data_IF_301441479690
#
_entry.id   IF_301441479690
#
_cell.length_a   1.000
_cell.length_b   1.000
_cell.length_c   1.000
_cell.angle_alpha   90.00
_cell.angle_beta   90.00
_cell.angle_gamma   90.00
#
_symmetry.space_group_name_H-M   'P 1'
#
loop_
_entity.id
_entity.type
_entity.pdbx_description
1 polymer ?
#
# COMPACT_ATOMS: atom_id res chain seq x y z
N UNK A 1 18.10 8.22 -27.22
CA UNK A 1 16.90 7.26 -27.06
C UNK A 1 16.64 7.29 -25.53
N UNK A 2 15.44 8.14 -25.10
CA UNK A 2 14.62 8.88 -23.79
C UNK A 2 14.25 7.78 -23.17
N UNK A 3 14.40 7.49 -21.96
CA UNK A 3 13.71 6.67 -20.91
C UNK A 3 12.53 7.63 -20.68
N UNK A 4 11.45 6.96 -21.06
CA UNK A 4 9.80 7.34 -20.49
C UNK A 4 10.09 7.84 -19.30
N UNK A 5 10.03 8.52 -18.33
CA UNK A 5 9.69 9.60 -16.74
C UNK A 5 8.44 9.50 -16.83
N UNK A 6 7.72 8.17 -16.16
CA UNK A 6 6.38 8.16 -15.57
C UNK A 6 6.04 9.31 -15.12
N UNK A 7 5.73 10.60 -15.48
CA UNK A 7 5.07 11.92 -15.46
C UNK A 7 3.88 11.19 -14.26
N UNK A 8 4.05 11.54 -12.66
CA UNK A 8 3.14 11.46 -11.79
C UNK A 8 2.53 12.43 -12.24
N UNK A 9 1.61 12.50 -12.96
CA UNK A 9 0.59 13.44 -13.21
C UNK A 9 0.29 14.58 -11.79
N UNK A 10 0.12 15.60 -12.43
CA UNK A 10 -0.13 16.85 -11.93
C UNK A 10 -1.86 17.11 -11.32
N UNK A 11 -2.27 15.80 -11.79
CA UNK A 11 -3.76 16.26 -11.36
C UNK A 11 -4.12 15.32 -10.07
N UNK A 12 -4.23 15.46 -8.33
CA UNK A 12 -4.49 14.95 -7.43
C UNK A 12 -5.76 13.53 -7.15
N UNK A 13 -5.94 13.15 -6.28
CA UNK A 13 -6.86 12.57 -6.48
C UNK A 13 -8.56 13.03 -6.33
N UNK A 14 -9.31 12.93 -6.77
CA UNK A 14 -10.82 13.37 -6.41
C UNK A 14 -11.16 13.21 -4.66
N UNK A 15 -11.71 14.29 -4.29
CA UNK A 15 -12.38 14.49 -2.88
C UNK A 15 -12.26 12.92 -2.32
N UNK A 16 -13.41 12.71 -2.85
CA UNK A 16 -14.06 11.00 -2.75
C UNK A 16 -13.06 10.37 -2.52
N UNK A 17 -12.00 9.70 -2.90
CA UNK A 17 -11.17 9.10 -2.73
C UNK A 17 -10.25 9.66 -1.22
N UNK A 18 -9.74 10.88 -1.40
CA UNK A 18 -9.57 11.05 -0.03
C UNK A 18 -10.27 11.27 1.51
N UNK A 19 -11.70 11.15 0.89
CA UNK A 19 -12.62 11.42 2.17
C UNK A 19 -12.68 9.79 2.44
N UNK A 20 -12.80 8.44 1.66
CA UNK A 20 -12.65 7.27 1.64
C UNK A 20 -11.78 7.09 2.36
N UNK A 21 -10.15 7.39 2.11
CA UNK A 21 -9.09 6.86 2.78
C UNK A 21 -9.01 7.67 3.82
N UNK A 22 -9.74 8.83 4.39
CA UNK A 22 -9.02 8.99 5.87
C UNK A 22 -10.12 8.54 6.67
N UNK A 23 -11.37 7.71 6.19
CA UNK A 23 -12.17 7.32 6.81
C UNK A 23 -11.97 5.74 7.35
N UNK A 24 -11.06 5.16 6.72
CA UNK A 24 -10.23 4.06 6.59
C UNK A 24 -9.14 4.08 7.51
N UNK A 25 -8.01 5.25 7.40
CA UNK A 25 -7.51 5.43 7.91
C UNK A 25 -8.02 5.75 9.75
N UNK A 26 -9.16 6.55 10.04
CA UNK A 26 -9.60 6.25 11.07
C UNK A 26 -9.76 5.25 11.96
N UNK A 27 -10.35 4.43 11.47
CA UNK A 27 -10.39 2.81 11.91
C UNK A 27 -9.49 2.08 11.85
N UNK A 28 -8.33 2.43 10.92
CA UNK A 28 -7.30 1.21 11.30
C UNK A 28 -5.83 2.26 12.11
N UNK A 29 -5.95 2.97 12.62
CA UNK A 29 -4.52 3.72 13.35
C UNK A 29 -4.99 3.09 14.54
N UNK A 30 -3.50 3.09 15.18
CA UNK A 30 -2.67 2.64 16.41
C UNK A 30 -3.75 3.64 17.22
N UNK A 31 -4.39 3.98 17.94
CA UNK A 31 -4.46 4.18 19.10
C UNK A 31 -3.33 4.56 20.21
N UNK A 32 -2.63 5.42 20.52
CA UNK A 32 -1.80 5.99 21.19
C UNK A 32 -2.28 5.89 22.46
N UNK A 33 -1.60 5.13 23.49
CA UNK A 33 -1.52 5.62 25.02
C UNK A 33 -1.42 7.23 24.98
N UNK A 34 -2.00 7.44 26.47
CA UNK A 34 -2.35 8.85 26.48
C UNK A 34 -1.10 9.89 26.87
N UNK A 35 0.15 9.46 27.02
CA UNK A 35 1.08 10.01 27.39
C UNK A 35 2.06 10.11 25.76
N UNK A 36 1.92 9.47 24.91
CA UNK A 36 2.18 9.83 23.65
C UNK A 36 1.43 10.26 22.82
N UNK A 37 -0.33 11.10 22.61
CA UNK A 37 -0.75 11.35 21.98
C UNK A 37 -0.70 12.81 21.50
N UNK A 38 0.10 12.75 20.13
CA UNK A 38 0.66 14.27 19.64
C UNK A 38 -0.55 14.54 18.89
N UNK A 39 -1.93 14.40 18.22
CA UNK A 39 -2.54 14.69 17.90
C UNK A 39 -3.94 13.72 18.18
N UNK A 40 -5.21 14.63 18.83
CA UNK A 40 -6.79 14.17 18.62
C UNK A 40 -7.40 14.38 17.76
N UNK A 41 -7.71 13.10 17.01
CA UNK A 41 -8.73 13.16 16.03
C UNK A 41 -10.13 12.95 16.50
N UNK A 42 -11.14 13.79 15.33
CA UNK A 42 -12.55 13.91 15.83
C UNK A 42 -12.95 12.38 16.06
N UNK A 43 -13.99 12.42 16.85
CA UNK A 43 -14.81 11.12 17.22
C UNK A 43 -15.66 9.94 16.26
N UNK A 44 -15.50 9.17 15.99
CA UNK A 44 -16.62 8.03 15.17
C UNK A 44 -17.59 7.53 14.96
N UNK A 45 -18.30 8.62 16.15
CA UNK A 45 -19.65 8.07 16.40
C UNK A 45 -20.76 7.70 15.54
N UNK A 46 -20.56 8.05 14.54
CA UNK A 46 -21.08 8.06 13.56
C UNK A 46 -20.19 7.21 12.17
N UNK A 47 -19.96 5.80 11.77
CA UNK A 47 -19.69 5.28 10.97
C UNK A 47 -20.33 5.71 9.55
N UNK A 48 -20.20 6.18 8.85
CA UNK A 48 -20.67 6.51 7.52
C UNK A 48 -20.32 5.44 6.60
N UNK A 49 -21.54 4.74 6.00
CA UNK A 49 -20.99 3.82 5.14
C UNK A 49 -20.59 4.37 4.13
N UNK A 50 -19.32 3.21 3.60
CA UNK A 50 -18.14 3.80 2.70
C UNK A 50 -18.91 3.73 1.61
N UNK A 51 -19.16 4.84 1.08
CA UNK A 51 -19.59 5.21 -0.58
C UNK A 51 -18.49 4.95 -1.40
N UNK A 52 -18.04 3.85 -2.59
CA UNK A 52 -17.03 3.92 -3.10
C UNK A 52 -18.01 4.26 -4.25
N UNK A 53 -17.71 4.73 -5.36
CA UNK A 53 -18.58 4.77 -7.05
C UNK A 53 -17.94 3.97 -8.22
N UNK A 54 -17.19 3.37 -7.37
CA UNK A 54 -16.25 2.20 -8.50
C UNK A 54 -15.02 1.66 -8.07
N UNK A 55 -14.86 0.12 -8.18
CA UNK A 55 -14.00 -0.49 -7.94
C UNK A 55 -12.34 -0.40 -7.71
N UNK A 56 -12.31 0.88 -9.09
CA UNK A 56 -10.99 1.67 -8.93
C UNK A 56 -10.82 2.89 -7.87
N UNK A 57 -12.15 3.48 -7.50
CA UNK A 57 -12.51 4.58 -6.53
C UNK A 57 -12.18 3.68 -4.84
N UNK A 58 -12.50 2.57 -5.15
CA UNK A 58 -12.39 1.69 -3.83
C UNK A 58 -10.74 1.56 -3.47
N UNK A 59 -9.68 0.88 -4.56
CA UNK A 59 -8.69 0.69 -4.93
C UNK A 59 -7.84 1.57 -3.85
N UNK A 60 -7.99 2.68 -5.09
CA UNK A 60 -7.37 4.05 -4.88
C UNK A 60 -6.97 4.71 -3.13
N UNK A 61 -8.46 4.19 -2.67
CA UNK A 61 -9.06 5.07 -1.37
C UNK A 61 -7.88 3.65 -0.15
N UNK A 62 -8.04 2.88 -0.08
CA UNK A 62 -7.33 1.62 1.00
C UNK A 62 -6.18 2.00 0.71
N UNK A 63 -5.76 2.20 -1.18
CA UNK A 63 -3.89 2.29 -1.09
C UNK A 63 -3.73 3.64 -0.63
N UNK A 64 -4.10 4.61 -0.89
CA UNK A 64 -3.81 6.26 -0.22
C UNK A 64 -4.18 5.53 1.50
N UNK A 65 -4.82 4.72 2.21
CA UNK A 65 -5.55 4.91 3.44
C UNK A 65 -3.87 4.13 4.25
N UNK A 66 -3.60 2.91 3.48
CA UNK A 66 -2.49 2.24 4.33
C UNK A 66 -1.52 2.74 3.38
N UNK A 67 -0.66 3.60 2.67
CA UNK A 67 0.23 4.44 2.33
C UNK A 67 0.28 5.46 3.87
N UNK A 68 -0.39 6.10 4.09
CA UNK A 68 -0.43 6.71 5.13
C UNK A 68 -0.44 6.30 6.39
N UNK A 69 -1.05 5.21 6.86
CA UNK A 69 -1.03 4.67 7.86
C UNK A 69 0.59 4.40 8.07
N UNK A 70 1.63 3.87 7.37
CA UNK A 70 2.89 3.54 7.17
C UNK A 70 3.42 4.95 7.58
N UNK A 71 3.01 6.36 7.31
CA UNK A 71 3.68 7.28 7.97
C UNK A 71 3.08 8.24 8.92
N UNK A 72 2.38 7.33 9.96
CA UNK A 72 1.09 8.05 10.81
C UNK A 72 1.95 8.81 11.67
N UNK A 73 3.05 8.41 12.24
CA UNK A 73 3.74 9.10 13.26
C UNK A 73 4.90 10.79 12.90
N UNK A 74 5.08 10.18 11.36
CA UNK A 74 6.04 10.80 10.85
C UNK A 74 5.02 12.08 9.85
N UNK A 75 3.57 11.65 9.95
CA UNK A 75 2.68 13.05 9.72
C UNK A 75 1.88 13.62 10.90
N UNK A 76 2.06 13.03 12.03
CA UNK A 76 1.54 13.76 12.86
C UNK A 76 2.92 14.54 13.53
N UNK A 77 3.51 14.81 13.32
CA UNK A 77 4.96 15.56 13.65
C UNK A 77 4.99 16.73 12.75
N UNK A 78 4.95 16.28 11.66
CA UNK A 78 4.84 17.24 10.66
C UNK A 78 3.71 17.80 10.68
N UNK A 79 2.85 18.00 11.04
CA UNK A 79 1.26 18.71 11.35
C UNK A 79 1.33 19.68 12.83
N UNK A 80 2.16 19.18 14.03
CA UNK A 80 2.54 19.68 14.90
C UNK A 80 3.52 21.10 14.75
N UNK A 81 4.36 20.76 14.20
CA UNK A 81 5.57 21.52 13.60
C UNK A 81 5.92 22.55 12.87
N UNK A 82 4.15 22.37 11.72
CA UNK A 82 4.04 23.16 10.58
C UNK A 82 3.10 24.33 11.49
N UNK A 83 2.59 24.10 12.57
CA UNK A 83 1.86 25.24 13.66
C UNK A 83 0.59 24.93 12.90
N UNK A 84 0.05 24.66 11.64
CA UNK A 84 -0.96 23.82 10.80
C UNK A 84 -2.18 23.65 12.26
N UNK A 85 -1.63 23.07 12.75
CA UNK A 85 -2.19 22.11 14.07
C UNK A 85 -2.16 23.18 15.25
N UNK A 86 -2.84 24.30 15.36
CA UNK A 86 -3.33 25.00 16.47
C UNK A 86 -4.70 25.97 16.15
N UNK A 87 -4.84 26.09 14.86
CA UNK A 87 -5.86 26.58 14.33
C UNK A 87 -7.16 26.41 14.20
N UNK A 88 -8.58 26.37 14.84
CA UNK A 88 -9.82 25.75 14.81
C UNK A 88 -10.58 25.02 15.96
N UNK A 89 -11.03 25.96 16.99
CA UNK A 89 -12.23 25.47 17.49
C UNK A 89 -13.30 24.45 17.12
N UNK A 90 -13.32 24.47 15.72
CA UNK A 90 -14.20 23.50 14.62
C UNK A 90 -13.84 22.03 14.40
N UNK A 91 -12.39 21.38 14.87
CA UNK A 91 -12.35 20.39 14.80
C UNK A 91 -13.12 19.58 15.47
N UNK A 92 -13.70 19.02 16.57
CA UNK A 92 -14.56 18.12 17.09
C UNK A 92 -15.55 17.41 15.63
N UNK A 93 -15.99 17.64 14.59
CA UNK A 93 -16.85 17.39 13.77
C UNK A 93 -16.12 17.12 12.21
N UNK A 94 -15.27 17.54 12.01
CA UNK A 94 -14.28 17.75 10.55
C UNK A 94 -13.05 17.78 10.22
N UNK A 95 -12.26 17.17 11.30
CA UNK A 95 -10.88 16.69 11.04
C UNK A 95 -10.24 16.40 9.74
N UNK A 96 -12.02 16.06 9.30
CA UNK A 96 -11.18 14.92 7.56
C UNK A 96 -11.51 15.93 6.25
N UNK A 97 -11.98 17.32 6.79
CA UNK A 97 -11.72 18.23 5.47
C UNK A 97 -10.09 18.94 5.96
N UNK A 98 -9.52 19.48 7.34
CA UNK A 98 -8.42 20.04 7.28
C UNK A 98 -6.89 19.39 7.27
N UNK A 99 -7.10 18.33 7.24
CA UNK A 99 -6.17 17.53 7.63
C UNK A 99 -5.84 17.39 5.36
N UNK A 100 -6.47 17.17 4.63
CA UNK A 100 -6.73 17.13 3.12
C UNK A 100 -6.13 18.46 2.73
N UNK A 101 -7.13 19.75 3.23
CA UNK A 101 -7.16 20.71 2.45
C UNK A 101 -5.43 21.64 3.12
N UNK A 102 -5.01 21.20 4.44
CA UNK A 102 -3.96 21.45 5.00
C UNK A 102 -2.50 21.24 4.51
N UNK A 103 -2.47 19.57 3.54
CA UNK A 103 -1.45 19.40 2.95
C UNK A 103 -1.27 19.89 1.41
N UNK A 104 -2.96 20.34 0.83
CA UNK A 104 -2.93 20.79 -0.38
C UNK A 104 -2.73 21.96 -0.24
N UNK A 105 -3.07 23.34 0.91
CA UNK A 105 -2.91 24.60 1.29
C UNK A 105 -1.24 24.83 1.14
N UNK A 106 -0.51 24.11 2.15
CA UNK A 106 0.72 24.47 3.05
C UNK A 106 1.74 23.45 2.29
N UNK A 107 1.65 23.04 0.82
CA UNK A 107 2.76 21.79 0.74
C UNK A 107 3.95 22.71 0.66
N UNK A 108 4.47 24.14 0.59
CA UNK A 108 5.13 24.61 1.10
C UNK A 108 5.73 24.32 2.82
N UNK A 109 4.83 24.84 3.36
CA UNK A 109 5.28 24.99 5.14
C UNK A 109 5.54 22.97 5.26
N UNK A 110 4.60 22.16 4.97
CA UNK A 110 4.36 20.65 4.94
C UNK A 110 6.25 20.54 4.13
N UNK A 111 6.35 20.52 3.46
CA UNK A 111 7.83 20.43 2.50
C UNK A 111 9.15 21.00 3.63
N UNK A 112 9.03 22.41 4.67
CA UNK A 112 9.50 22.93 5.14
C UNK A 112 9.94 22.06 6.61
N UNK A 113 8.55 21.52 7.01
CA UNK A 113 8.10 20.85 8.46
C UNK A 113 8.81 19.46 7.98
N UNK A 114 8.56 18.55 7.11
CA UNK A 114 9.16 16.92 6.43
C UNK A 114 11.04 17.70 6.84
N UNK A 115 11.51 18.67 6.24
CA UNK A 115 12.73 19.12 5.64
C UNK A 115 13.35 19.40 7.34
N UNK A 116 12.76 19.75 8.13
CA UNK A 116 13.09 20.06 9.65
C UNK A 116 12.69 18.73 10.77
N UNK A 117 12.18 18.16 10.48
CA UNK A 117 11.91 16.80 11.26
C UNK A 117 12.73 15.54 10.23
N UNK A 118 13.72 15.90 9.36
CA UNK A 118 14.70 15.20 9.05
C UNK A 118 15.78 15.34 9.10
N UNK A 119 16.04 16.60 9.26
CA UNK A 119 17.45 17.57 10.46
C UNK A 119 16.91 16.96 11.60
N UNK A 120 16.23 16.98 12.44
CA UNK A 120 16.02 16.76 13.68
C UNK A 120 15.86 15.07 14.00
N UNK A 121 16.03 14.48 12.93
CA UNK A 121 16.09 12.74 13.40
C UNK A 121 17.18 12.27 12.47
N UNK A 122 18.23 13.27 11.84
CA UNK A 122 19.24 12.68 11.11
C UNK A 122 18.67 11.53 9.80
N UNK A 123 17.76 11.91 9.03
CA UNK A 123 17.16 10.94 8.39
C UNK A 123 17.57 11.20 6.56
N UNK A 124 18.15 10.72 6.40
CA UNK A 124 18.63 10.54 4.73
C UNK A 124 17.52 10.59 3.99
N UNK A 125 16.36 9.65 4.44
CA UNK A 125 14.98 9.39 3.80
C UNK A 125 14.31 9.41 4.77
N UNK A 126 12.64 9.25 3.72
CA UNK A 126 11.60 9.44 4.93
C UNK A 126 11.40 7.57 4.84
N UNK A 127 12.14 6.65 4.29
CA UNK A 127 11.67 5.29 5.36
C UNK A 127 12.13 4.83 6.36
N UNK A 128 13.17 6.18 6.83
CA UNK A 128 13.81 5.95 8.16
C UNK A 128 12.58 6.28 9.28
N UNK A 129 11.15 6.58 9.16
CA UNK A 129 9.87 7.01 9.98
C UNK A 129 9.68 6.17 9.86
N UNK A 130 9.75 5.24 8.71
CA UNK A 130 8.31 3.57 8.75
C UNK A 130 9.35 2.99 10.43
N UNK A 131 8.40 2.15 10.74
CA UNK A 131 8.83 1.80 12.11
C UNK A 131 9.38 0.38 11.71
N UNK A 132 10.80 -0.35 12.48
CA UNK A 132 11.77 -1.26 11.75
C UNK A 132 10.62 -2.83 11.28
N UNK A 133 9.84 -3.36 11.99
CA UNK A 133 8.86 -4.38 12.03
C UNK A 133 8.66 -4.12 10.73
N UNK A 134 7.66 -2.74 10.25
CA UNK A 134 7.32 -3.01 9.00
C UNK A 134 8.22 -2.85 7.69
N UNK A 135 9.36 -2.39 7.98
CA UNK A 135 11.02 -2.46 7.40
C UNK A 135 11.33 -3.76 7.59
N UNK A 136 11.52 -4.50 8.18
CA UNK A 136 11.80 -5.73 8.28
C UNK A 136 11.11 -6.61 7.28
N UNK A 137 9.64 -6.58 7.56
CA UNK A 137 8.59 -7.07 6.72
C UNK A 137 9.09 -7.19 5.37
N UNK A 138 8.88 -5.88 5.02
CA UNK A 138 8.93 -5.30 3.35
C UNK A 138 9.91 -5.85 3.11
N UNK A 139 11.45 -5.67 3.25
CA UNK A 139 12.70 -6.27 3.05
C UNK A 139 12.39 -7.96 2.97
N UNK A 140 12.09 -8.36 4.03
CA UNK A 140 11.68 -10.23 4.09
C UNK A 140 10.30 -10.66 3.09
N UNK A 141 9.05 -9.86 2.86
CA UNK A 141 8.49 -9.67 1.39
C UNK A 141 8.74 -9.62 -0.08
N UNK A 142 9.87 -8.94 -0.23
CA UNK A 142 10.32 -8.38 -1.57
C UNK A 142 11.22 -9.35 -1.84
N UNK A 143 12.22 -9.95 -0.90
CA UNK A 143 13.12 -11.39 -1.25
C UNK A 143 12.62 -12.63 -1.20
N UNK A 144 10.85 -12.72 -0.90
CA UNK A 144 10.05 -13.90 -0.41
C UNK A 144 9.78 -14.14 -2.52
N UNK A 145 9.47 -15.70 -2.54
CA UNK A 145 8.98 -16.51 -3.50
C UNK A 145 7.12 -15.84 -3.62
N UNK A 146 6.25 -15.81 -4.26
CA UNK A 146 5.04 -16.08 -4.90
C UNK A 146 4.35 -16.73 -4.65
N UNK A 147 3.66 -17.16 -3.92
CA UNK A 147 3.07 -18.44 -4.05
C UNK A 147 1.70 -17.82 -4.51
N UNK A 148 0.91 -18.87 -5.00
CA UNK A 148 -0.46 -19.19 -5.94
C UNK A 148 -0.71 -20.24 -5.03
N UNK A 149 -1.96 -20.12 -5.04
CA UNK A 149 -3.42 -21.29 -4.90
C UNK A 149 -3.75 -21.32 -6.39
N UNK A 150 -3.58 -22.84 -7.16
CA UNK A 150 -4.78 -23.19 -8.29
C UNK A 150 -6.30 -23.81 -8.01
N UNK A 151 -7.00 -22.68 -8.06
CA UNK A 151 -8.29 -22.84 -8.60
C UNK A 151 -9.13 -24.11 -9.15
N UNK A 152 -8.55 -25.16 -8.20
CA UNK A 152 -9.26 -26.48 -8.83
C UNK A 152 -10.68 -26.96 -9.39
N UNK A 153 -11.46 -25.91 -8.91
CA UNK A 153 -12.60 -25.79 -9.38
C UNK A 153 -13.03 -25.32 -10.52
N UNK A 154 -11.83 -24.14 -11.01
CA UNK A 154 -11.70 -23.90 -12.45
C UNK A 154 -11.05 -24.03 -13.78
N UNK A 155 -9.31 -24.88 -13.12
CA UNK A 155 -8.69 -24.95 -13.81
C UNK A 155 -8.41 -26.59 -13.29
N UNK A 156 -7.65 -27.53 -13.83
CA UNK A 156 -6.62 -28.75 -13.94
C UNK A 156 -4.98 -28.58 -13.62
N UNK A 157 -4.63 -28.65 -12.48
CA UNK A 157 -3.22 -28.61 -12.63
C UNK A 157 -2.09 -28.75 -14.12
N UNK A 158 -2.42 -29.86 -14.58
CA UNK A 158 -2.03 -29.68 -16.08
C UNK A 158 -2.81 -29.27 -16.94
N UNK A 159 -3.68 -28.59 -17.01
CA UNK A 159 -4.44 -26.99 -17.88
C UNK A 159 -2.93 -25.59 -17.64
N UNK A 160 -2.78 -25.67 -16.33
CA UNK A 160 -2.25 -24.61 -15.50
C UNK A 160 -0.96 -24.90 -16.14
N UNK A 161 -0.35 -25.88 -16.14
CA UNK A 161 1.03 -25.86 -17.20
C UNK A 161 1.38 -25.63 -17.50
N UNK A 162 0.15 -26.33 -18.49
CA UNK A 162 0.10 -26.50 -20.22
C UNK A 162 -0.10 -25.03 -20.70
N UNK A 163 -0.59 -23.62 -20.39
CA UNK A 163 -0.96 -22.69 -20.24
C UNK A 163 0.32 -21.82 -19.51
N UNK A 164 0.75 -22.06 -18.64
CA UNK A 164 2.15 -21.45 -18.24
C UNK A 164 3.45 -21.57 -19.39
N UNK A 165 3.04 -23.23 -19.90
CA UNK A 165 4.69 -23.52 -20.93
C UNK A 165 4.33 -22.88 -21.82
N UNK A 166 2.43 -22.43 -22.41
CA UNK A 166 2.45 -21.89 -24.02
C UNK A 166 3.05 -20.22 -23.76
N UNK A 167 2.82 -19.95 -22.62
CA UNK A 167 3.25 -18.14 -21.84
C UNK A 167 4.83 -18.42 -22.07
N UNK A 168 5.56 -19.46 -21.83
CA UNK A 168 7.30 -19.26 -22.36
C UNK A 168 7.69 -19.33 -20.58
N UNK A 169 6.93 -20.30 -19.02
CA UNK A 169 7.59 -20.16 -18.40
C UNK A 169 7.78 -21.59 -18.39
N UNK A 170 9.02 -21.90 -17.69
CA UNK A 170 9.76 -23.09 -17.29
C UNK A 170 9.38 -24.10 -16.00
N UNK A 171 9.14 -25.06 -15.67
CA UNK A 171 9.27 -25.79 -14.47
C UNK A 171 10.32 -26.32 -14.24
N UNK A 172 10.73 -25.36 -12.62
CA UNK A 172 11.81 -25.89 -12.40
C UNK A 172 11.54 -26.75 -10.84
N UNK A 173 12.68 -27.35 -10.10
CA UNK A 173 12.39 -28.44 -8.81
C UNK A 173 12.66 -27.86 -7.81
N UNK A 174 13.50 -26.39 -7.94
CA UNK A 174 14.41 -25.72 -6.30
C UNK A 174 13.89 -24.36 -6.75
N UNK A 175 13.96 -24.15 -6.01
CA UNK A 175 13.77 -22.00 -5.68
C UNK A 175 15.16 -21.48 -5.98
N UNK A 176 16.07 -22.29 -6.16
CA UNK A 176 17.58 -22.35 -6.04
C UNK A 176 17.85 -21.85 -7.65
N UNK A 177 16.92 -22.72 -8.68
CA UNK A 177 17.00 -22.48 -9.98
C UNK A 177 16.23 -21.69 -10.55
N UNK A 178 15.61 -20.44 -9.55
CA UNK A 178 14.76 -19.26 -9.91
C UNK A 178 15.04 -18.15 -10.86
N UNK A 179 14.92 -18.18 -12.27
CA UNK A 179 15.07 -17.10 -13.53
C UNK A 179 13.93 -16.19 -13.71
N UNK A 180 14.07 -15.24 -14.19
CA UNK A 180 13.24 -14.52 -14.22
C UNK A 180 11.42 -15.05 -15.02
N UNK A 181 11.54 -15.73 -16.03
CA UNK A 181 10.36 -16.83 -16.24
C UNK A 181 10.32 -18.58 -15.90
N UNK A 182 10.40 -18.78 -14.82
CA UNK A 182 10.50 -19.96 -14.00
C UNK A 182 9.24 -19.89 -12.61
N UNK A 183 8.69 -21.32 -12.85
CA UNK A 183 7.53 -21.60 -11.72
C UNK A 183 8.13 -22.83 -11.23
N UNK A 184 8.12 -23.31 -10.04
CA UNK A 184 7.78 -24.44 -9.00
C UNK A 184 6.70 -24.98 -8.45
N UNK A 185 6.35 -25.99 -8.27
CA UNK A 185 5.48 -26.74 -7.61
C UNK A 185 5.47 -26.98 -6.01
N UNK A 186 5.14 -26.54 -5.03
CA UNK A 186 5.22 -26.89 -3.46
C UNK A 186 5.58 -28.17 -3.64
N UNK A 187 6.31 -28.75 -2.68
CA UNK A 187 6.70 -30.01 -2.69
C UNK A 187 5.63 -30.72 -1.68
N UNK A 188 4.90 -29.83 -0.97
CA UNK A 188 3.57 -30.36 0.01
C UNK A 188 2.53 -30.09 -0.59
N UNK A 189 2.04 -29.18 -1.16
CA UNK A 189 1.07 -28.95 -1.59
C UNK A 189 0.87 -28.63 -3.18
N UNK A 190 0.49 -29.77 -3.85
CA UNK A 190 0.38 -29.75 -5.06
C UNK A 190 -0.50 -28.89 -5.90
N UNK A 191 -1.50 -27.85 -5.09
CA UNK A 191 -2.32 -26.96 -5.99
C UNK A 191 -1.41 -25.70 -5.83
N UNK A 192 -0.08 -25.53 -4.88
CA UNK A 192 0.22 -24.31 -4.76
C UNK A 192 1.99 -23.97 -5.95
N UNK A 193 1.81 -23.16 -6.82
CA UNK A 193 2.85 -22.52 -7.30
C UNK A 193 3.82 -21.81 -6.64
N UNK A 194 4.78 -21.58 -7.17
CA UNK A 194 5.64 -20.83 -6.32
C UNK A 194 6.48 -20.04 -7.53
N UNK A 195 6.49 -19.33 -7.55
CA UNK A 195 7.22 -17.74 -8.66
C UNK A 195 8.36 -16.80 -8.40
N UNK A 196 8.91 -16.75 -9.12
CA UNK A 196 10.13 -15.53 -8.39
C UNK A 196 9.60 -13.84 -8.12
N UNK A 197 10.00 -13.68 -7.02
CA UNK A 197 9.29 -12.01 -6.48
C UNK A 197 9.46 -11.59 -7.62
N UNK A 198 10.39 -11.51 -8.91
CA UNK A 198 10.93 -10.24 -10.03
C UNK A 198 9.37 -10.02 -10.58
N UNK A 199 8.69 -11.25 -10.29
CA UNK A 199 6.96 -11.28 -11.18
C UNK A 199 6.19 -10.93 -10.55
N UNK A 200 6.49 -10.10 -9.33
CA UNK A 200 5.19 -9.81 -8.75
C UNK A 200 4.17 -8.47 -9.44
N UNK A 201 4.80 -7.46 -10.45
CA UNK A 201 4.21 -6.54 -11.37
C UNK A 201 3.74 -7.41 -12.37
N UNK A 202 4.04 -8.34 -13.35
CA UNK A 202 3.55 -8.79 -14.27
C UNK A 202 2.58 -10.07 -14.00
N UNK A 203 2.52 -10.92 -12.67
CA UNK A 203 1.52 -11.68 -12.68
C UNK A 203 -0.12 -11.09 -12.51
N UNK A 204 -0.43 -10.49 -11.96
CA UNK A 204 -2.02 -9.63 -11.95
C UNK A 204 -2.39 -9.21 -13.42
N UNK A 205 -1.42 -9.33 -14.22
CA UNK A 205 -1.75 -9.30 -16.05
C UNK A 205 -2.06 -10.16 -16.29
N UNK A 206 -1.68 -11.50 -16.02
CA UNK A 206 -1.67 -12.86 -16.30
C UNK A 206 -3.57 -13.42 -16.44
N UNK A 207 -3.83 -13.72 -17.51
CA UNK A 207 -5.46 -14.15 -17.56
C UNK A 207 -5.91 -15.38 -16.52
N UNK A 208 -4.99 -16.06 -16.52
CA UNK A 208 -4.60 -17.20 -15.10
C UNK A 208 -5.47 -16.19 -14.07
N UNK A 209 -4.68 -14.71 -13.50
CA UNK A 209 -4.92 -14.32 -12.16
C UNK A 209 -6.42 -13.45 -12.53
N UNK A 210 -6.55 -13.01 -13.81
CA UNK A 210 -7.94 -11.93 -14.17
C UNK A 210 -9.11 -13.24 -14.26
N UNK A 211 -8.64 -14.60 -14.36
CA UNK A 211 -10.15 -15.40 -14.40
C UNK A 211 -10.19 -15.98 -13.25
N UNK A 212 -9.94 -15.25 -12.23
CA UNK A 212 -9.67 -16.47 -10.79
C UNK A 212 -9.01 -17.90 -10.71
N UNK A 213 -8.52 -18.44 -11.73
CA UNK A 213 -7.61 -19.60 -11.97
C UNK A 213 -6.27 -19.85 -11.21
N UNK A 214 -5.75 -18.73 -10.89
CA UNK A 214 -5.07 -18.69 -10.09
C UNK A 214 -4.95 -17.52 -8.41
N UNK A 215 -5.05 -18.05 -7.20
CA UNK A 215 -5.32 -16.98 -6.53
C UNK A 215 -4.14 -17.13 -5.70
N UNK A 216 -3.56 -15.83 -5.61
CA UNK A 216 -2.16 -15.32 -4.91
C UNK A 216 -2.66 -15.35 -3.26
N UNK A 217 -1.65 -15.78 -2.97
CA UNK A 217 -1.58 -15.97 -1.36
C UNK A 217 -0.88 -15.05 -0.41
#
# INVERSE_FOLDING_TARGET
EKRAVTQIGKDGYPDSIYINAAKIFQGLRTEKSSGKILLRYGDISESPMLAFKDEQSRRMSYELAFKTLKYQDLLEEMLVDSKVYPCYSIVRKYFFEAFLFSVLIYETKLAAALARCRIKHDALSIEYFVPETISKQEQRTSALPICFWINTLKISLEDVIRDLEMKGFTKVESVSDFDHYTYAVDQHCQDVLVFPSSLKEELPNLDLVADCKLLLQ
#
